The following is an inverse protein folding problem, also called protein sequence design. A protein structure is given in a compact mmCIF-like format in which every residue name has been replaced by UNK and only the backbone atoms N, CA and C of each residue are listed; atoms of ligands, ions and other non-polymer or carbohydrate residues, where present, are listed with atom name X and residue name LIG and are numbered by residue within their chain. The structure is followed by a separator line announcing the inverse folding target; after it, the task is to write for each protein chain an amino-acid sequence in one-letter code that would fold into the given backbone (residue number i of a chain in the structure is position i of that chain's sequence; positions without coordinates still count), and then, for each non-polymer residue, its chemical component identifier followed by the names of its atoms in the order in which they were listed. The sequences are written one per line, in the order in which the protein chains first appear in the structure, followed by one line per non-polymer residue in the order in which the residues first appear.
data_IF_586768333693
#
_entry.id   IF_586768333693
#
_cell.length_a   1.000
_cell.length_b   1.000
_cell.length_c   1.000
_cell.angle_alpha   90.00
_cell.angle_beta   90.00
_cell.angle_gamma   90.00
#
_symmetry.space_group_name_H-M   'P 1'
#
loop_
_entity.id
_entity.type
_entity.pdbx_description
1 polymer ?
#
# COMPACT_ATOMS: atom_id res chain seq x y z
N UNK A 1 52.25 22.44 -23.04
CA UNK A 1 51.59 20.94 -22.11
C UNK A 1 49.98 21.01 -22.05
N UNK A 2 49.94 19.64 -22.84
CA UNK A 2 48.31 19.12 -23.56
C UNK A 2 48.38 18.88 -22.14
N UNK A 3 46.98 19.68 -21.57
CA UNK A 3 46.58 19.35 -20.49
C UNK A 3 44.94 18.63 -21.15
N UNK A 4 45.85 17.21 -20.72
CA UNK A 4 44.49 15.81 -21.40
C UNK A 4 43.63 16.24 -19.99
N UNK A 5 42.11 16.71 -20.00
CA UNK A 5 41.26 16.36 -18.95
C UNK A 5 41.58 14.32 -19.05
N UNK A 6 41.47 14.42 -17.72
CA UNK A 6 41.00 12.46 -17.66
C UNK A 6 39.97 12.20 -18.22
N UNK A 7 39.41 11.50 -19.43
CA UNK A 7 37.88 10.78 -19.23
C UNK A 7 37.39 10.72 -18.19
N UNK A 8 36.15 11.10 -17.99
CA UNK A 8 34.77 11.11 -17.26
C UNK A 8 34.85 9.79 -17.32
N UNK A 9 34.76 8.51 -15.67
CA UNK A 9 34.23 7.22 -15.75
C UNK A 9 32.83 7.79 -15.86
N UNK A 10 32.32 7.07 -16.62
CA UNK A 10 30.72 6.84 -17.01
C UNK A 10 29.84 5.70 -16.76
N UNK A 11 30.78 4.50 -16.39
CA UNK A 11 30.23 3.23 -15.94
C UNK A 11 30.43 3.12 -14.40
N UNK A 12 29.40 2.95 -13.60
CA UNK A 12 29.88 2.78 -12.44
C UNK A 12 28.87 1.59 -11.78
N UNK A 13 29.02 0.76 -10.42
CA UNK A 13 28.19 -0.40 -10.45
C UNK A 13 27.86 0.42 -9.21
N UNK A 14 27.61 1.45 -8.41
CA UNK A 14 26.57 2.34 -7.74
C UNK A 14 26.06 3.67 -7.98
N UNK A 15 25.19 3.87 -7.53
CA UNK A 15 24.68 5.20 -7.49
C UNK A 15 26.02 5.95 -7.10
N UNK A 16 26.06 7.33 -7.30
CA UNK A 16 27.14 8.07 -7.45
C UNK A 16 26.25 9.66 -7.31
N UNK A 17 26.70 10.61 -6.25
CA UNK A 17 26.03 11.85 -6.39
C UNK A 17 25.89 12.61 -7.65
N UNK A 18 27.20 12.12 -8.87
CA UNK A 18 26.85 12.90 -10.17
C UNK A 18 25.37 12.44 -10.57
N UNK A 19 25.18 10.95 -10.20
CA UNK A 19 23.59 10.57 -11.41
C UNK A 19 22.62 11.37 -10.53
N UNK A 20 22.81 12.41 -9.47
CA UNK A 20 21.73 12.83 -9.20
C UNK A 20 21.40 14.82 -9.38
N UNK A 21 22.71 14.70 -10.08
CA UNK A 21 22.93 16.68 -10.25
C UNK A 21 22.62 17.04 -12.18
N UNK A 22 21.47 16.07 -12.63
CA UNK A 22 20.91 16.79 -13.74
C UNK A 22 22.23 16.74 -14.93
N UNK A 23 22.79 15.81 -15.01
CA UNK A 23 23.79 16.19 -15.99
C UNK A 23 24.13 14.54 -16.54
N UNK A 24 25.00 14.53 -17.56
CA UNK A 24 25.07 13.15 -18.42
C UNK A 24 25.30 11.95 -17.69
N UNK A 25 25.55 11.88 -16.42
CA UNK A 25 25.16 10.52 -15.83
C UNK A 25 23.70 10.04 -15.16
N UNK A 26 22.63 11.78 -14.68
CA UNK A 26 21.70 11.38 -14.51
C UNK A 26 20.84 11.10 -15.98
N UNK A 27 21.22 11.80 -17.12
CA UNK A 27 20.57 11.18 -18.30
C UNK A 27 21.07 9.67 -18.48
N UNK A 28 22.28 9.31 -17.88
CA UNK A 28 22.44 7.59 -18.30
C UNK A 28 21.97 6.85 -17.51
N UNK A 29 21.64 7.33 -16.19
CA UNK A 29 21.02 6.51 -15.30
C UNK A 29 19.40 6.16 -15.89
N UNK A 30 18.52 7.23 -15.73
CA UNK A 30 17.59 7.62 -16.41
C UNK A 30 17.22 6.07 -17.75
N UNK A 31 18.15 6.24 -18.96
CA UNK A 31 17.72 5.68 -19.71
C UNK A 31 18.56 4.14 -19.35
N UNK A 32 19.20 4.06 -18.77
CA UNK A 32 19.90 2.39 -18.35
C UNK A 32 18.77 1.90 -17.34
N UNK A 33 18.37 2.44 -16.36
CA UNK A 33 17.68 1.89 -14.86
C UNK A 33 16.42 2.14 -15.22
N UNK A 34 15.62 3.08 -16.10
CA UNK A 34 14.08 3.40 -15.73
C UNK A 34 13.70 3.33 -16.62
N UNK A 35 14.09 4.28 -17.97
CA UNK A 35 13.42 3.59 -19.40
C UNK A 35 13.13 2.87 -19.76
N UNK A 36 14.31 1.54 -19.42
CA UNK A 36 13.70 0.06 -19.93
C UNK A 36 13.08 -0.63 -19.55
N UNK A 37 12.39 -0.25 -18.24
CA UNK A 37 11.04 -1.37 -17.34
C UNK A 37 9.70 -0.01 -17.11
N UNK A 38 9.73 1.21 -17.39
CA UNK A 38 8.68 2.42 -17.29
C UNK A 38 8.75 3.23 -18.29
N UNK A 39 9.35 2.96 -19.55
CA UNK A 39 9.11 3.65 -20.84
C UNK A 39 7.69 3.12 -21.71
N UNK A 40 6.99 4.44 -21.99
CA UNK A 40 5.91 4.45 -22.35
C UNK A 40 5.68 5.79 -22.94
N UNK A 41 4.32 5.91 -23.80
CA UNK A 41 4.36 7.17 -24.75
C UNK A 41 4.02 8.71 -23.97
N UNK A 42 3.95 8.62 -22.56
CA UNK A 42 3.51 9.54 -21.21
C UNK A 42 5.36 9.80 -21.30
N UNK A 43 5.67 8.94 -20.58
CA UNK A 43 7.07 8.77 -19.92
C UNK A 43 8.40 9.07 -21.20
N UNK A 44 8.55 8.73 -22.29
CA UNK A 44 9.52 8.69 -22.87
C UNK A 44 9.44 10.41 -24.24
N UNK A 45 8.44 11.29 -23.31
CA UNK A 45 8.81 12.75 -24.20
C UNK A 45 9.71 13.34 -22.93
N UNK A 46 10.00 12.77 -22.02
CA UNK A 46 10.51 13.31 -20.99
C UNK A 46 10.97 14.88 -21.38
N UNK A 47 9.58 15.60 -20.92
CA UNK A 47 9.00 16.84 -20.91
C UNK A 47 9.22 16.87 -19.23
N UNK A 48 9.04 17.94 -19.27
CA UNK A 48 9.39 18.92 -17.46
C UNK A 48 7.32 18.14 -16.32
N UNK A 49 6.45 17.59 -17.83
CA UNK A 49 5.61 17.05 -17.11
C UNK A 49 4.54 16.13 -18.13
N UNK A 50 4.10 15.07 -17.33
CA UNK A 50 3.38 13.95 -17.85
C UNK A 50 1.39 15.20 -18.43
N UNK A 51 1.24 14.41 -19.51
CA UNK A 51 -0.07 15.04 -20.15
C UNK A 51 -1.14 14.01 -20.58
N UNK A 52 -2.32 14.26 -19.80
CA UNK A 52 -3.15 13.03 -20.22
C UNK A 52 -4.69 13.71 -20.26
N UNK A 53 -5.31 13.55 -20.59
CA UNK A 53 -7.04 13.98 -20.72
C UNK A 53 -7.98 13.44 -19.43
N UNK A 54 -8.45 14.37 -19.41
CA UNK A 54 -9.60 13.89 -17.77
C UNK A 54 -10.71 13.07 -18.47
N UNK A 55 -10.87 12.42 -17.32
CA UNK A 55 -12.19 11.43 -17.65
C UNK A 55 -13.29 11.66 -17.33
N UNK A 56 -14.48 11.47 -17.70
CA UNK A 56 -15.63 12.35 -16.66
C UNK A 56 -16.04 11.83 -15.61
N UNK A 57 -16.55 12.68 -14.60
CA UNK A 57 -16.61 11.66 -13.25
C UNK A 57 -15.66 13.13 -12.08
N UNK A 58 -15.31 13.08 -11.64
CA UNK A 58 -14.07 13.29 -10.48
C UNK A 58 -13.01 12.90 -10.62
N UNK A 59 -12.16 14.09 -10.40
CA UNK A 59 -10.47 13.51 -10.03
C UNK A 59 -10.01 13.20 -8.84
N UNK A 60 -9.11 11.84 -8.40
CA UNK A 60 -9.18 11.44 -7.31
C UNK A 60 -7.38 11.85 -7.55
N UNK A 61 -6.58 12.38 -6.31
CA UNK A 61 -5.43 12.74 -6.19
C UNK A 61 -5.03 11.90 -4.71
N UNK A 62 -3.50 11.12 -4.80
CA UNK A 62 -3.10 10.72 -3.56
C UNK A 62 -1.81 10.72 -3.84
N UNK A 63 -0.98 10.46 -2.35
CA UNK A 63 0.34 10.39 -2.63
C UNK A 63 1.15 9.63 -1.22
N UNK A 64 1.86 8.78 -1.36
CA UNK A 64 2.55 8.45 -0.32
C UNK A 64 4.56 8.37 -0.28
N UNK A 65 4.61 8.22 0.91
CA UNK A 65 6.45 8.00 0.73
C UNK A 65 6.68 6.75 1.32
N UNK A 66 7.26 5.47 0.96
CA UNK A 66 7.35 4.40 1.16
C UNK A 66 9.07 4.54 1.61
N UNK A 67 9.37 4.12 2.88
CA UNK A 67 10.70 4.29 3.68
C UNK A 67 10.91 2.68 4.69
N UNK A 68 9.94 1.70 4.00
CA UNK A 68 10.15 0.13 4.10
C UNK A 68 11.85 -0.17 4.76
N UNK A 69 12.40 -0.84 5.78
CA UNK A 69 13.88 -1.69 5.44
C UNK A 69 12.81 -2.90 6.27
N UNK A 70 13.96 -4.18 5.35
CA UNK A 70 14.75 -3.95 4.24
C UNK A 70 13.77 -3.59 2.94
N UNK A 71 14.63 -2.88 2.38
CA UNK A 71 13.97 -2.86 1.03
C UNK A 71 13.50 -3.54 -0.02
N UNK A 72 13.62 -4.80 0.47
CA UNK A 72 13.43 -5.98 0.00
C UNK A 72 13.23 -7.28 1.03
N UNK A 73 11.72 -7.87 0.84
CA UNK A 73 11.43 -8.34 2.17
C UNK A 73 10.50 -10.02 1.50
N UNK A 74 10.03 -11.04 2.05
CA UNK A 74 9.41 -12.19 1.91
C UNK A 74 8.24 -11.53 1.27
N UNK A 75 7.94 -11.94 0.13
CA UNK A 75 6.53 -11.24 -0.57
C UNK A 75 7.12 -9.74 -1.36
N UNK A 76 7.92 -8.94 -1.28
CA UNK A 76 7.86 -8.06 -1.52
C UNK A 76 8.82 -7.11 -1.75
N UNK A 77 8.94 -6.11 -2.40
CA UNK A 77 10.36 -4.80 -2.27
C UNK A 77 9.47 -3.55 -2.02
N UNK A 78 10.19 -2.96 -1.36
CA UNK A 78 9.80 -0.70 -1.59
C UNK A 78 9.24 -1.01 -2.93
N UNK A 79 9.89 -1.17 -4.10
CA UNK A 79 8.96 -0.73 -5.54
C UNK A 79 7.61 -0.94 -6.02
N UNK A 80 7.47 -2.60 -5.75
CA UNK A 80 6.04 -3.05 -5.67
C UNK A 80 4.98 -2.39 -4.51
N UNK A 81 5.59 -1.80 -3.24
CA UNK A 81 4.89 -1.59 -2.24
C UNK A 81 4.31 -0.54 -3.08
N UNK A 82 5.51 0.68 -3.29
CA UNK A 82 4.99 2.22 -3.45
C UNK A 82 3.96 2.12 -4.75
N UNK A 83 4.23 1.27 -5.93
CA UNK A 83 2.77 0.78 -7.18
C UNK A 83 1.55 0.54 -5.86
N UNK A 84 1.83 -0.24 -5.15
CA UNK A 84 0.44 -1.13 -4.58
C UNK A 84 -0.28 0.00 -3.61
N UNK A 85 0.64 0.55 -2.71
CA UNK A 85 -0.24 1.32 -1.73
C UNK A 85 -0.74 2.62 -2.78
N UNK A 86 -0.31 3.53 -3.07
CA UNK A 86 -0.62 4.30 -4.02
C UNK A 86 -2.25 3.74 -5.08
N UNK A 87 -1.66 2.86 -5.44
CA UNK A 87 -3.18 2.27 -6.59
C UNK A 87 -4.50 1.77 -5.51
N UNK A 88 -3.98 1.21 -3.91
CA UNK A 88 -4.85 0.79 -3.52
C UNK A 88 -5.28 2.11 -2.62
N UNK A 89 -4.75 3.16 -2.30
CA UNK A 89 -5.33 4.68 -1.78
C UNK A 89 -6.48 4.73 -2.85
N UNK A 90 -5.97 5.22 -3.95
CA UNK A 90 -7.35 5.41 -4.86
C UNK A 90 -8.11 4.10 -5.51
N UNK A 91 -7.92 3.37 -5.25
CA UNK A 91 -9.00 2.19 -5.71
C UNK A 91 -10.13 2.34 -4.33
N UNK A 92 -9.47 2.29 -2.91
CA UNK A 92 -10.73 2.47 -1.76
C UNK A 92 -11.23 3.77 -1.86
N UNK A 93 -10.86 4.92 -2.43
CA UNK A 93 -12.09 6.02 -2.59
C UNK A 93 -12.95 6.00 -3.78
N UNK A 94 -12.80 5.38 -3.99
CA UNK A 94 -13.37 4.66 -5.41
C UNK A 94 -13.12 5.39 -6.87
N UNK A 95 -12.08 5.34 -6.46
CA UNK A 95 -11.38 5.83 -8.48
C UNK A 95 -11.14 4.91 -9.21
N UNK A 96 -10.92 4.77 -9.99
CA UNK A 96 -10.01 3.69 -11.13
C UNK A 96 -8.84 4.02 -11.54
N UNK A 97 -8.15 3.49 -10.85
CA UNK A 97 -6.61 4.34 -10.59
C UNK A 97 -5.86 4.43 -12.17
N UNK A 98 -4.85 5.51 -12.85
CA UNK A 98 -4.76 5.33 -13.71
C UNK A 98 -3.14 5.45 -14.34
N UNK A 99 -3.19 6.93 -13.53
CA UNK A 99 -1.51 7.27 -13.45
C UNK A 99 -0.60 7.75 -12.39
N UNK A 100 0.54 7.13 -12.46
CA UNK A 100 1.30 7.56 -11.24
C UNK A 100 2.75 8.46 -11.85
N UNK A 101 3.50 9.03 -10.47
CA UNK A 101 4.52 9.41 -10.39
C UNK A 101 5.37 8.57 -9.98
N UNK A 102 6.87 9.05 -9.86
CA UNK A 102 7.96 8.04 -8.76
C UNK A 102 8.77 8.93 -8.83
N UNK A 103 8.82 9.52 -7.89
CA UNK A 103 10.23 10.19 -6.66
C UNK A 103 10.97 9.35 -6.28
N UNK A 104 12.30 9.40 -6.25
CA UNK A 104 13.26 8.67 -5.85
C UNK A 104 14.70 9.21 -5.08
N UNK A 105 14.42 9.17 -4.06
CA UNK A 105 15.69 9.58 -3.07
C UNK A 105 16.78 8.65 -2.84
N UNK A 106 17.86 8.63 -3.18
CA UNK A 106 18.97 7.13 -3.35
C UNK A 106 20.09 7.68 -2.87
N UNK A 107 20.28 7.03 -1.79
CA UNK A 107 21.87 6.87 -1.12
C UNK A 107 22.96 6.55 -2.34
N UNK A 108 24.18 7.84 -2.00
CA UNK A 108 25.46 7.10 -2.96
C UNK A 108 25.95 6.21 -2.33
N UNK A 109 26.33 5.32 -3.21
CA UNK A 109 26.71 4.03 -3.04
C UNK A 109 25.96 2.73 -3.09
N UNK A 110 24.32 3.18 -2.96
CA UNK A 110 23.60 2.01 -3.46
C UNK A 110 24.25 1.06 -4.90
N UNK A 111 24.16 -0.09 -4.50
CA UNK A 111 24.22 -0.54 -5.46
C UNK A 111 23.22 -0.37 -6.73
N UNK A 112 23.70 -0.58 -8.11
CA UNK A 112 22.99 0.02 -9.26
C UNK A 112 21.69 -0.99 -9.71
N UNK A 113 22.78 -2.81 -9.45
CA UNK A 113 21.58 -3.49 -9.64
C UNK A 113 20.17 -3.66 -8.45
N UNK A 114 20.67 -3.49 -7.50
CA UNK A 114 19.46 -3.56 -6.40
C UNK A 114 18.51 -2.07 -7.03
N UNK A 115 18.74 -0.85 -7.23
CA UNK A 115 17.78 0.02 -7.68
C UNK A 115 17.15 -0.97 -9.17
N UNK A 116 17.59 -1.34 -10.13
CA UNK A 116 17.15 -1.71 -11.20
C UNK A 116 16.60 -3.07 -10.80
N UNK A 117 16.31 -4.17 -9.40
CA UNK A 117 15.65 -4.79 -9.33
C UNK A 117 14.43 -4.08 -8.80
N UNK A 118 14.25 -2.99 -8.16
CA UNK A 118 12.79 -2.29 -7.18
C UNK A 118 12.43 -1.60 -8.47
N UNK A 119 13.10 -0.86 -9.43
CA UNK A 119 12.25 -0.29 -10.87
C UNK A 119 11.56 -1.27 -11.84
N UNK A 120 12.31 -2.23 -12.03
CA UNK A 120 11.70 -3.76 -12.28
C UNK A 120 10.72 -4.14 -11.45
N UNK A 121 10.60 -4.10 -10.23
CA UNK A 121 9.38 -4.86 -9.39
C UNK A 121 8.47 -3.76 -9.87
N UNK A 122 8.36 -2.34 -9.44
CA UNK A 122 7.86 -1.30 -9.79
C UNK A 122 6.90 -1.37 -11.36
N UNK A 123 7.42 -1.61 -12.34
CA UNK A 123 7.14 -1.88 -13.83
C UNK A 123 6.26 -3.00 -13.75
N UNK A 124 6.43 -4.38 -13.12
CA UNK A 124 5.45 -5.76 -12.80
C UNK A 124 4.67 -5.34 -12.19
N UNK A 125 4.60 -4.88 -10.90
CA UNK A 125 3.19 -4.12 -10.02
C UNK A 125 2.48 -3.20 -10.86
N UNK A 126 3.02 -2.28 -11.50
CA UNK A 126 2.30 -0.79 -12.63
C UNK A 126 1.94 -1.77 -13.70
N UNK A 127 2.06 -2.64 -14.31
CA UNK A 127 1.86 -3.74 -14.99
C UNK A 127 0.25 -4.51 -15.00
N UNK A 128 0.61 -5.15 -13.49
CA UNK A 128 -0.38 -5.73 -12.83
C UNK A 128 -1.92 -5.19 -12.54
N UNK A 129 -1.48 -3.65 -12.20
CA UNK A 129 -2.60 -3.12 -11.58
C UNK A 129 -3.29 -2.56 -12.97
N UNK A 130 -2.78 -2.29 -14.07
CA UNK A 130 -3.19 -1.96 -15.74
C UNK A 130 -2.69 0.42 -15.16
N UNK A 131 -1.93 0.63 -14.76
CA UNK A 131 -1.85 1.76 -14.32
C UNK A 131 -0.08 2.29 -15.12
N UNK A 132 0.18 3.80 -15.47
CA UNK A 132 1.05 4.15 -15.79
C UNK A 132 1.91 4.83 -15.50
N UNK A 133 3.20 4.46 -14.76
CA UNK A 133 4.31 5.57 -14.41
C UNK A 133 4.14 6.61 -15.41
N UNK A 134 3.97 7.73 -15.57
CA UNK A 134 4.02 8.90 -16.16
C UNK A 134 4.97 9.89 -16.63
N UNK A 135 5.61 10.10 -14.93
CA UNK A 135 6.83 10.76 -14.70
C UNK A 135 7.33 10.52 -13.78
N UNK A 136 8.53 11.17 -13.53
CA UNK A 136 9.34 11.06 -11.82
C UNK A 136 10.27 12.00 -11.87
N UNK A 137 11.44 11.68 -10.67
CA UNK A 137 12.22 12.83 -10.25
C UNK A 137 13.65 11.53 -9.69
N UNK A 138 14.36 11.92 -9.45
CA UNK A 138 15.45 11.11 -8.82
C UNK A 138 16.46 12.12 -8.16
N UNK A 139 16.50 12.02 -6.95
CA UNK A 139 17.97 13.20 -5.87
C UNK A 139 18.56 11.59 -5.58
N UNK A 140 19.71 12.23 -5.80
CA UNK A 140 21.30 11.35 -4.63
C UNK A 140 21.10 12.50 -3.81
N UNK A 141 21.69 11.39 -2.29
CA UNK A 141 22.35 12.07 -1.45
C UNK A 141 23.39 11.76 -0.88
N UNK A 142 24.18 12.12 -0.15
CA UNK A 142 25.25 11.58 0.49
C UNK A 142 25.27 10.20 1.71
N UNK A 143 26.40 9.54 1.46
CA UNK A 143 26.34 8.35 2.44
C UNK A 143 25.66 8.64 3.72
N UNK A 144 24.54 7.95 4.14
CA UNK A 144 24.03 8.71 5.66
C UNK A 144 23.61 9.28 6.18
N UNK A 145 22.49 10.19 4.61
CA UNK A 145 21.17 10.86 4.95
C UNK A 145 19.98 10.51 4.72
N UNK A 146 20.20 8.73 3.40
CA UNK A 146 19.32 8.35 3.33
C UNK A 146 19.34 6.95 3.81
N UNK A 147 18.67 6.24 4.03
CA UNK A 147 19.08 4.45 3.94
C UNK A 147 18.49 3.71 3.06
N UNK A 148 19.66 4.17 2.35
CA UNK A 148 19.58 3.04 0.99
C UNK A 148 18.74 3.93 -0.08
N UNK A 149 17.52 3.77 0.14
CA UNK A 149 16.20 4.40 -0.76
C UNK A 149 15.33 4.72 -0.05
N UNK A 150 14.59 5.68 -1.05
CA UNK A 150 13.25 5.97 -0.41
C UNK A 150 12.75 6.39 -2.31
N UNK A 151 11.05 6.22 -1.92
CA UNK A 151 10.28 6.48 -2.88
C UNK A 151 9.08 7.04 -2.33
N UNK A 152 8.67 8.14 -3.23
CA UNK A 152 7.73 8.76 -3.27
C UNK A 152 7.01 8.44 -4.36
N UNK A 153 5.27 7.85 -4.60
CA UNK A 153 4.62 8.11 -5.47
C UNK A 153 3.69 8.69 -5.04
N UNK A 154 2.77 9.64 -6.24
CA UNK A 154 1.53 10.13 -6.03
C UNK A 154 0.97 9.43 -7.51
N UNK A 155 -0.22 9.47 -7.27
CA UNK A 155 -1.76 8.52 -7.87
C UNK A 155 -2.63 9.47 -8.57
N UNK A 156 -2.73 9.77 -9.62
CA UNK A 156 -4.16 10.13 -10.26
C UNK A 156 -5.32 9.28 -10.58
N UNK A 157 -6.27 8.99 -10.33
CA UNK A 157 -7.37 8.49 -11.05
C UNK A 157 -8.90 9.31 -10.93
N UNK A 158 -9.49 8.12 -11.41
CA UNK A 158 -10.87 9.17 -11.74
C UNK A 158 -12.49 8.11 -10.93
N UNK A 159 -12.93 9.32 -10.18
CA UNK A 159 -14.01 8.63 -9.99
C UNK A 159 -15.24 8.41 -10.64
N UNK A 160 -15.92 7.27 -10.87
CA UNK A 160 -16.78 7.92 -12.05
C UNK A 160 -18.13 8.60 -11.30
N UNK A 161 -19.00 8.94 -12.06
CA UNK A 161 -20.37 9.58 -12.05
C UNK A 161 -21.42 8.87 -10.80
N UNK A 162 -21.91 9.14 -10.45
CA UNK A 162 -22.65 8.14 -8.73
C UNK A 162 -22.14 7.85 -8.01
N UNK A 163 -20.83 7.62 -8.01
CA UNK A 163 -20.23 6.91 -6.92
C UNK A 163 -19.63 8.29 -5.72
N UNK A 164 -20.27 7.93 -4.41
CA UNK A 164 -20.06 8.51 -3.23
C UNK A 164 -19.66 7.67 -2.16
N UNK A 165 -18.67 7.33 -2.00
CA UNK A 165 -18.26 6.67 -0.81
C UNK A 165 -17.05 7.11 -0.20
N UNK A 166 -17.36 7.50 1.32
CA UNK A 166 -16.64 8.35 2.22
C UNK A 166 -16.60 7.46 3.66
N UNK A 167 -15.55 7.90 4.18
CA UNK A 167 -15.82 7.78 5.62
C UNK A 167 -16.86 7.79 6.89
N UNK A 168 -17.60 8.80 6.10
CA UNK A 168 -19.00 9.53 6.78
C UNK A 168 -19.81 9.02 6.53
N UNK A 169 -19.88 7.79 5.71
CA UNK A 169 -21.21 7.19 5.74
C UNK A 169 -21.89 5.72 6.03
N UNK A 170 -21.18 5.70 7.08
CA UNK A 170 -21.29 4.26 8.12
C UNK A 170 -22.76 4.71 8.22
N UNK A 171 -23.20 3.84 8.64
CA UNK A 171 -25.09 3.80 9.14
C UNK A 171 -25.14 2.99 10.00
N UNK A 172 -25.44 2.48 11.44
CA UNK A 172 -25.91 1.38 12.30
C UNK A 172 -26.87 0.63 11.53
N UNK A 173 -26.18 -0.80 11.31
CA UNK A 173 -26.43 -1.90 10.88
C UNK A 173 -26.28 -2.12 9.62
N UNK A 174 -24.77 -1.56 9.19
CA UNK A 174 -24.16 -2.05 7.73
C UNK A 174 -23.14 -3.08 8.47
N UNK A 175 -22.69 -3.99 7.99
CA UNK A 175 -21.83 -4.84 7.81
C UNK A 175 -19.88 -4.90 7.48
N UNK A 176 -19.45 -5.26 8.60
CA UNK A 176 -18.16 -4.83 8.26
C UNK A 176 -17.34 -5.83 8.09
N UNK A 177 -16.72 -5.81 6.49
CA UNK A 177 -15.79 -7.18 5.73
C UNK A 177 -14.22 -6.63 5.73
N UNK A 178 -13.81 -7.23 5.67
CA UNK A 178 -12.11 -7.79 5.60
C UNK A 178 -11.77 -8.83 4.06
N UNK A 179 -11.12 -8.00 3.24
CA UNK A 179 -10.70 -8.94 2.52
C UNK A 179 -9.85 -10.41 2.75
N UNK A 180 -9.10 -10.20 3.75
CA UNK A 180 -8.46 -10.91 4.06
C UNK A 180 -7.79 -11.56 5.27
N UNK A 181 -6.51 -11.80 5.41
CA UNK A 181 -5.94 -12.09 6.83
C UNK A 181 -4.71 -10.84 7.42
N UNK A 182 -5.20 -10.88 8.27
CA UNK A 182 -4.33 -9.89 8.93
C UNK A 182 -2.92 -9.89 9.54
N UNK A 183 -2.05 -8.88 9.48
CA UNK A 183 -0.54 -8.63 9.84
C UNK A 183 0.28 -9.35 9.37
N UNK A 184 0.06 -10.23 8.36
CA UNK A 184 1.22 -10.44 6.67
C UNK A 184 2.10 -9.71 6.63
N UNK A 185 2.05 -8.64 5.99
CA UNK A 185 2.88 -7.53 5.92
C UNK A 185 3.92 -7.13 7.09
N UNK A 186 3.09 -6.47 7.88
CA UNK A 186 4.36 -6.13 9.18
C UNK A 186 4.96 -7.48 10.11
N UNK A 187 4.36 -8.55 10.12
CA UNK A 187 5.57 -9.49 10.13
C UNK A 187 6.25 -10.48 9.44
N UNK A 188 5.78 -9.98 7.86
CA UNK A 188 7.39 -10.94 7.21
C UNK A 188 8.14 -9.52 7.24
N UNK A 189 7.95 -8.28 7.65
CA UNK A 189 9.16 -7.55 7.56
C UNK A 189 9.68 -7.55 9.02
N UNK A 190 8.93 -7.54 10.21
CA UNK A 190 9.87 -7.87 11.74
C UNK A 190 10.46 -8.67 11.57
N UNK A 191 9.86 -9.80 11.42
CA UNK A 191 10.63 -11.49 11.75
C UNK A 191 12.22 -11.53 10.55
N UNK A 192 11.98 -10.85 9.53
CA UNK A 192 12.92 -10.69 8.92
C UNK A 192 14.36 -9.76 9.69
N UNK A 193 13.60 -8.52 10.09
CA UNK A 193 14.91 -7.54 10.85
C UNK A 193 15.67 -8.90 12.19
N UNK A 194 14.37 -8.95 12.99
CA UNK A 194 15.00 -9.69 14.00
C UNK A 194 15.61 -10.97 13.61
N UNK A 195 15.39 -11.65 12.51
CA UNK A 195 16.26 -13.31 12.10
C UNK A 195 15.47 -14.15 12.64
N UNK A 196 13.81 -13.66 13.12
CA UNK A 196 13.33 -14.74 13.83
C UNK A 196 13.03 -15.95 12.34
N UNK A 197 13.27 -17.22 12.85
CA UNK A 197 13.00 -17.94 11.61
C UNK A 197 11.98 -18.84 11.85
N UNK A 198 10.55 -19.26 11.56
CA UNK A 198 9.50 -19.61 11.60
C UNK A 198 10.15 -21.05 10.67
N UNK A 199 8.89 -22.16 10.41
CA UNK A 199 8.69 -23.48 9.88
C UNK A 199 8.39 -22.82 8.70
N UNK A 200 7.36 -21.77 8.33
CA UNK A 200 6.93 -21.09 7.39
C UNK A 200 7.58 -19.74 7.49
N UNK A 201 8.21 -19.04 5.92
CA UNK A 201 8.37 -17.25 5.90
C UNK A 201 7.19 -16.91 5.79
N UNK A 202 6.72 -15.85 7.02
CA UNK A 202 5.33 -15.10 7.15
C UNK A 202 6.03 -14.03 5.18
N UNK A 203 5.37 -14.13 4.51
CA UNK A 203 5.54 -13.55 3.29
C UNK A 203 4.15 -12.17 3.37
N UNK A 204 4.92 -10.88 2.74
CA UNK A 204 3.58 -9.81 2.79
C UNK A 204 2.49 -10.05 1.92
N UNK A 205 1.75 -9.46 2.55
CA UNK A 205 0.84 -9.18 1.55
C UNK A 205 0.49 -8.33 0.53
N UNK A 206 1.39 -7.22 0.32
CA UNK A 206 1.57 -6.54 -0.90
C UNK A 206 1.01 -6.63 -2.06
N UNK A 207 -0.10 -6.18 -2.66
CA UNK A 207 -0.60 -6.26 -3.85
C UNK A 207 -1.35 -5.42 -4.45
N UNK A 208 -1.34 -4.58 -5.59
CA UNK A 208 -2.68 -3.90 -5.86
C UNK A 208 -4.21 -4.82 -5.83
N UNK A 209 -5.16 -4.03 -4.57
CA UNK A 209 -6.28 -4.17 -5.21
C UNK A 209 -7.54 -3.54 -5.99
N UNK A 210 -7.06 -3.08 -6.74
CA UNK A 210 -8.37 -1.84 -7.61
C UNK A 210 -9.13 -3.07 -8.55
N UNK A 211 -8.59 -3.80 -8.86
CA UNK A 211 -9.12 -5.32 -9.11
C UNK A 211 -10.33 -5.80 -8.60
N UNK A 212 -9.67 -6.38 -7.26
CA UNK A 212 -10.73 -6.44 -6.44
C UNK A 212 -11.58 -5.47 -5.69
N UNK A 213 -11.45 -4.63 -5.82
CA UNK A 213 -12.07 -3.26 -5.78
C UNK A 213 -13.09 -3.07 -6.58
N UNK A 214 -12.92 -3.20 -7.81
CA UNK A 214 -13.80 -3.01 -8.92
C UNK A 214 -15.17 -4.42 -8.75
N UNK A 215 -14.71 -5.42 -8.42
CA UNK A 215 -15.87 -6.29 -8.32
C UNK A 215 -15.83 -6.13 -6.96
N UNK A 216 -16.18 -6.04 -5.99
CA UNK A 216 -16.63 -5.49 -4.68
C UNK A 216 -17.65 -4.34 -4.92
N UNK A 217 -17.45 -2.82 -5.69
CA UNK A 217 -18.14 -2.25 -6.12
C UNK A 217 -19.16 -2.50 -7.09
N UNK A 218 -18.96 -3.61 -8.05
CA UNK A 218 -20.23 -4.35 -8.82
C UNK A 218 -21.17 -4.80 -8.03
N UNK A 219 -20.38 -5.50 -6.80
CA UNK A 219 -21.33 -6.40 -6.04
C UNK A 219 -22.48 -5.63 -5.31
N UNK A 220 -21.13 -4.63 -4.49
CA UNK A 220 -22.56 -3.48 -3.92
C UNK A 220 -22.70 -2.23 -4.16
N UNK A 221 -23.44 -1.44 -4.79
CA UNK A 221 -23.82 -0.60 -5.87
C UNK A 221 -23.96 0.36 -4.57
N UNK A 222 -24.59 -0.05 -3.39
CA UNK A 222 -24.49 1.00 -2.11
C UNK A 222 -23.55 0.66 -1.02
N UNK A 223 -22.72 0.55 -1.61
CA UNK A 223 -21.07 0.76 -0.58
C UNK A 223 -21.24 1.78 -0.07
N UNK A 224 -20.82 2.21 1.26
CA UNK A 224 -20.86 3.05 2.87
C UNK A 224 -19.54 3.52 2.33
N UNK A 225 -18.27 2.94 2.76
CA UNK A 225 -17.00 2.97 2.92
C UNK A 225 -16.16 2.02 2.43
N UNK A 226 -15.05 2.25 1.97
CA UNK A 226 -13.38 1.16 1.83
C UNK A 226 -12.40 1.83 2.98
N UNK A 227 -11.58 1.25 3.39
CA UNK A 227 -10.44 1.50 3.64
C UNK A 227 -9.41 0.72 3.28
N UNK A 228 -8.13 0.79 3.48
CA UNK A 228 -7.08 -0.52 3.56
C UNK A 228 -6.56 0.19 4.51
N UNK A 229 -6.29 -1.11 5.63
CA UNK A 229 -5.75 -0.91 6.93
C UNK A 229 -4.36 -0.91 7.29
N UNK A 230 -3.23 0.21 6.34
CA UNK A 230 -2.25 0.12 6.14
C UNK A 230 -1.59 0.11 8.11
N UNK A 231 -0.88 1.62 8.06
CA UNK A 231 -0.38 2.12 9.59
C UNK A 231 -0.89 1.99 10.30
N UNK A 232 -1.28 1.48 11.55
CA UNK A 232 -1.79 1.10 12.60
C UNK A 232 -3.41 0.06 12.60
N UNK A 233 -3.03 -0.44 11.77
CA UNK A 233 -3.90 -1.79 10.99
C UNK A 233 -5.05 -1.52 10.98
N UNK A 234 -5.85 -3.16 11.80
CA UNK A 234 -7.35 -3.01 11.42
C UNK A 234 -7.60 -2.25 12.32
N UNK A 235 -7.44 -1.78 13.51
CA UNK A 235 -7.60 -1.06 14.76
C UNK A 235 -7.38 0.29 14.21
N UNK A 236 -6.61 1.11 13.84
CA UNK A 236 -6.36 2.40 13.13
C UNK A 236 -7.54 2.83 12.63
N UNK A 237 -7.74 1.92 11.67
CA UNK A 237 -8.17 2.29 10.45
C UNK A 237 -9.93 2.31 10.85
N UNK A 238 -10.23 1.14 11.66
CA UNK A 238 -11.85 1.09 11.68
C UNK A 238 -12.35 2.09 13.13
N UNK A 239 -11.23 2.67 14.15
CA UNK A 239 -11.36 3.88 14.75
C UNK A 239 -11.62 5.12 14.28
N UNK A 240 -10.92 5.06 13.24
CA UNK A 240 -10.85 6.16 11.71
C UNK A 240 -12.84 6.13 11.29
N UNK A 241 -12.92 5.12 10.69
CA UNK A 241 -14.46 4.84 10.51
C UNK A 241 -15.40 5.63 11.45
N UNK A 242 -15.52 5.09 12.32
CA UNK A 242 -16.35 5.01 13.44
C UNK A 242 -16.28 6.24 14.02
N UNK A 243 -15.34 6.85 14.45
CA UNK A 243 -14.83 8.68 14.60
C UNK A 243 -15.54 9.35 13.52
N UNK A 244 -15.15 9.61 12.44
CA UNK A 244 -15.38 10.15 10.91
C UNK A 244 -16.79 9.91 11.00
N UNK A 245 -17.58 8.38 10.89
CA UNK A 245 -19.31 8.53 10.83
C UNK A 245 -20.20 8.65 12.22
N UNK A 246 -19.27 8.71 13.20
CA UNK A 246 -20.13 9.01 14.64
C UNK A 246 -20.88 8.06 15.04
N UNK A 247 -20.22 7.16 14.81
CA UNK A 247 -20.91 5.50 15.09
C UNK A 247 -19.86 4.60 15.81
N UNK A 248 -20.57 3.87 16.43
CA UNK A 248 -19.95 2.47 17.06
C UNK A 248 -19.17 1.67 16.06
N UNK A 249 -18.54 0.30 16.29
CA UNK A 249 -18.43 -0.61 15.40
C UNK A 249 -18.38 -1.77 16.25
N UNK A 250 -18.73 -2.91 16.62
CA UNK A 250 -18.85 -4.34 16.90
C UNK A 250 -18.03 -5.21 16.23
N UNK A 251 -16.95 -5.64 16.41
CA UNK A 251 -16.01 -6.82 16.26
C UNK A 251 -16.50 -8.09 16.59
N UNK A 252 -16.60 -9.12 15.43
CA UNK A 252 -16.40 -10.73 16.73
C UNK A 252 -14.94 -11.18 16.26
N UNK A 253 -13.88 -11.56 17.48
CA UNK A 253 -12.84 -11.93 17.72
C UNK A 253 -12.61 -13.70 16.67
N UNK A 254 -13.70 -14.18 17.00
CA UNK A 254 -13.95 -15.57 16.28
C UNK A 254 -13.68 -15.21 14.44
N UNK A 255 -14.17 -14.58 14.05
CA UNK A 255 -14.16 -14.04 13.05
C UNK A 255 -13.10 -13.28 12.23
N UNK A 256 -12.24 -13.17 13.40
CA UNK A 256 -10.87 -12.44 11.94
C UNK A 256 -10.18 -13.04 11.84
N UNK A 257 -9.52 -13.21 10.42
CA UNK A 257 -8.55 -14.40 9.51
C UNK A 257 -7.33 -13.94 10.22
N UNK A 258 -6.56 -14.65 11.05
CA UNK A 258 -5.24 -14.96 11.10
C UNK A 258 -4.63 -16.11 11.01
N UNK A 259 -3.56 -15.94 9.81
CA UNK A 259 -2.95 -16.99 9.59
C UNK A 259 -2.35 -17.63 11.13
N UNK A 260 -2.34 -19.03 11.38
CA UNK A 260 -1.38 -19.83 12.62
C UNK A 260 -0.13 -19.06 12.70
N UNK A 261 1.00 -18.66 11.76
CA UNK A 261 1.92 -18.48 12.09
C UNK A 261 2.49 -16.92 12.18
N UNK A 262 1.44 -15.87 11.80
CA UNK A 262 1.45 -14.61 12.14
C UNK A 262 1.06 -14.67 13.85
N UNK A 263 -0.14 -15.57 13.54
CA UNK A 263 -0.39 -15.18 15.12
C UNK A 263 0.49 -15.96 16.14
N UNK A 264 1.18 -16.41 15.71
CA UNK A 264 2.27 -17.32 16.63
C UNK A 264 3.32 -16.43 16.92
N UNK A 265 4.03 -15.97 15.73
CA UNK A 265 4.87 -14.29 15.79
C UNK A 265 4.58 -13.31 17.27
N UNK A 266 3.13 -12.89 16.42
CA UNK A 266 2.29 -11.82 17.16
C UNK A 266 2.72 -12.10 18.56
N UNK A 267 2.29 -13.79 19.18
CA UNK A 267 2.27 -14.23 20.61
C UNK A 267 3.31 -13.72 21.31
N UNK A 268 5.08 -14.14 20.26
CA UNK A 268 6.02 -14.12 20.82
C UNK A 268 6.34 -12.59 20.85
N UNK A 269 6.44 -12.21 19.93
CA UNK A 269 6.56 -10.31 20.12
C UNK A 269 5.89 -8.79 21.05
N UNK A 270 4.54 -10.28 21.50
CA UNK A 270 3.55 -8.99 22.45
C UNK A 270 3.20 -8.38 21.76
N UNK A 271 2.52 -8.24 20.05
CA UNK A 271 2.50 -7.56 19.28
C UNK A 271 0.65 -8.08 19.29
N UNK A 272 -0.18 -7.09 19.19
CA UNK A 272 -1.77 -7.41 19.05
C UNK A 272 -1.80 -7.56 17.04
N UNK A 273 -1.90 -8.27 16.33
CA UNK A 273 -1.91 -8.76 14.79
C UNK A 273 -2.93 -7.64 14.36
N UNK A 274 -4.13 -7.03 14.85
CA UNK A 274 -4.84 -5.60 14.74
C UNK A 274 -4.14 -4.64 14.30
N UNK A 275 -3.15 -4.52 15.00
CA UNK A 275 -2.32 -3.20 15.07
C UNK A 275 -1.50 -3.07 14.32
N UNK A 276 -0.97 -3.89 13.74
CA UNK A 276 0.21 -4.37 12.24
C UNK A 276 -0.37 -4.09 11.05
N UNK A 277 0.35 -3.60 10.15
CA UNK A 277 0.09 -3.06 8.67
C UNK A 277 0.05 -4.46 7.73
N UNK A 278 -0.71 -3.84 6.74
CA UNK A 278 -1.40 -4.60 5.93
C UNK A 278 -1.15 -4.05 4.64
N UNK A 279 -0.65 -4.57 3.33
CA UNK A 279 -0.22 -4.02 1.88
C UNK A 279 -0.72 -3.87 1.10
N UNK A 280 -2.06 -5.38 0.91
CA UNK A 280 -2.90 -5.64 0.12
C UNK A 280 -4.07 -6.60 0.91
N UNK A 281 -4.49 -5.44 1.58
CA UNK A 281 -5.81 -5.40 2.44
C UNK A 281 -6.64 -4.59 2.06
N UNK A 282 -8.22 -4.75 2.50
CA UNK A 282 -9.29 -3.65 2.39
C UNK A 282 -10.32 -4.04 3.55
N UNK A 283 -10.66 -2.82 4.08
CA UNK A 283 -11.88 -3.16 4.89
C UNK A 283 -13.27 -2.30 4.11
N UNK A 284 -14.09 -3.36 3.84
CA UNK A 284 -15.55 -2.64 3.13
C UNK A 284 -16.46 -2.81 3.94
N UNK A 285 -17.36 -1.48 4.41
CA UNK A 285 -18.54 -1.25 4.89
C UNK A 285 -20.17 -1.11 4.23
N UNK A 286 -20.62 -2.17 4.13
CA UNK A 286 -21.76 -2.59 3.70
C UNK A 286 -23.47 -2.45 3.64
N UNK A 287 -24.31 -1.91 3.26
CA UNK A 287 -25.42 -2.51 3.77
C UNK A 287 -25.37 -3.66 4.12
N UNK A 288 -26.36 -4.48 4.92
CA UNK A 288 -26.45 -5.79 5.54
C UNK A 288 -26.87 -6.45 4.52
N UNK A 289 -27.87 -6.02 3.64
CA UNK A 289 -28.47 -6.92 2.66
C UNK A 289 -27.73 -7.27 1.48
N UNK A 290 -26.52 -6.39 1.18
CA UNK A 290 -25.31 -6.45 0.05
C UNK A 290 -24.36 -7.19 0.67
N UNK A 291 -24.17 -7.50 2.04
CA UNK A 291 -22.61 -8.09 2.52
C UNK A 291 -22.08 -9.66 2.12
N UNK A 292 -23.08 -10.44 2.21
CA UNK A 292 -22.83 -11.48 1.39
C UNK A 292 -22.33 -11.72 -0.30
N UNK A 293 -22.93 -11.02 -0.84
CA UNK A 293 -22.43 -11.24 -2.80
C UNK A 293 -21.10 -10.52 -2.66
N UNK A 294 -21.01 -9.54 -1.47
CA UNK A 294 -19.58 -8.63 -1.34
C UNK A 294 -18.68 -9.55 -0.80
N UNK A 295 -18.83 -10.64 0.23
CA UNK A 295 -17.93 -11.75 0.82
C UNK A 295 -17.89 -12.93 -0.68
N UNK A 296 -18.74 -12.87 -1.29
CA UNK A 296 -18.75 -13.82 -2.55
C UNK A 296 -17.86 -13.15 -3.52
N UNK A 297 -18.10 -11.80 -3.95
CA UNK A 297 -17.49 -11.36 -4.95
C UNK A 297 -15.61 -10.92 -4.22
N UNK A 298 -15.75 -11.14 -3.09
CA UNK A 298 -13.88 -10.86 -2.51
C UNK A 298 -13.48 -12.66 -2.66
N UNK A 299 -13.92 -13.52 -2.14
CA UNK A 299 -13.65 -14.87 -2.43
C UNK A 299 -12.79 -15.31 -3.63
N UNK A 300 -13.77 -14.98 -4.82
CA UNK A 300 -13.58 -15.10 -6.18
C UNK A 300 -12.24 -14.84 -6.82
N UNK A 301 -11.96 -13.52 -5.81
CA UNK A 301 -10.47 -13.12 -6.41
C UNK A 301 -9.20 -13.50 -5.45
N UNK A 302 -7.85 -13.41 -5.92
CA UNK A 302 -6.56 -14.10 -5.18
C UNK A 302 -6.62 -13.69 -3.81
N UNK A 303 -6.59 -12.46 -3.71
CA UNK A 303 -6.30 -11.08 -3.14
C UNK A 303 -7.50 -11.48 -1.81
N UNK A 304 -8.50 -12.11 -1.72
CA UNK A 304 -9.84 -12.00 -1.15
C UNK A 304 -10.33 -12.93 -0.89
N UNK A 305 -9.18 -14.17 -0.85
CA UNK A 305 -9.73 -15.64 -0.58
C UNK A 305 -10.04 -15.87 0.73
N UNK A 306 -9.56 -14.99 1.46
CA UNK A 306 -9.56 -15.29 2.87
C UNK A 306 -10.97 -14.36 3.27
N UNK A 307 -11.38 -13.70 2.78
CA UNK A 307 -12.50 -12.85 2.85
C UNK A 307 -13.30 -13.08 4.09
N UNK A 308 -13.60 -12.04 4.65
CA UNK A 308 -14.66 -12.66 6.13
C UNK A 308 -15.66 -11.13 6.51
N UNK A 309 -16.66 -12.10 6.62
CA UNK A 309 -17.77 -10.58 7.82
C UNK A 309 -17.05 -10.49 9.11
N UNK A 310 -15.93 -9.49 9.57
CA UNK A 310 -15.62 -9.27 10.79
C UNK A 310 -16.52 -8.57 11.51
N UNK A 311 -17.68 -8.03 11.75
CA UNK A 311 -18.49 -7.42 12.36
C UNK A 311 -19.35 -6.20 12.01
N UNK A 312 -19.92 -5.13 12.88
CA UNK A 312 -21.37 -4.82 12.30
C UNK A 312 -20.84 -3.36 12.71
N UNK A 313 -21.67 -2.54 12.19
CA UNK A 313 -21.77 -0.85 12.79
C UNK A 313 -23.10 -0.72 13.61
N UNK A 314 -22.47 -0.39 14.75
CA UNK A 314 -24.06 -0.29 15.67
C UNK A 314 -23.99 1.52 16.27
N UNK A 315 -24.86 1.57 16.96
CA UNK A 315 -25.95 3.15 18.00
C UNK A 315 -24.99 2.95 18.79
N UNK A 316 -24.43 2.58 19.62
CA UNK A 316 -23.87 2.24 20.82
C UNK A 316 -22.07 2.67 21.09
N UNK A 317 -21.99 3.21 21.76
CA UNK A 317 -20.25 3.63 22.20
C UNK A 317 -20.15 4.47 20.37
N UNK A 318 -20.25 5.54 19.93
CA UNK A 318 -19.62 6.39 18.65
C UNK A 318 -19.15 6.69 18.92
N UNK A 319 -17.91 6.57 18.05
CA UNK A 319 -16.72 6.60 17.62
C UNK A 319 -15.66 5.98 18.33
N UNK A 320 -16.00 4.38 18.98
CA UNK A 320 -15.12 3.69 19.48
C UNK A 320 -15.44 2.18 18.80
N UNK A 321 -14.52 1.52 18.49
CA UNK A 321 -14.62 0.13 18.29
C UNK A 321 -14.49 -0.85 19.48
N UNK A 322 -15.49 -1.63 19.65
CA UNK A 322 -15.72 -2.83 20.57
C UNK A 322 -15.54 -4.14 19.96
N UNK A 323 -15.05 -4.95 20.74
CA UNK A 323 -14.12 -6.44 20.09
C UNK A 323 -14.89 -7.08 20.98
N UNK A 324 -15.99 -8.30 20.61
CA UNK A 324 -16.84 -9.51 21.52
C UNK A 324 -15.71 -10.64 20.82
N UNK A 325 -15.08 -11.32 22.34
CA UNK A 325 -14.09 -11.99 22.45
C UNK A 325 -14.76 -13.59 21.92
N UNK A 326 -13.95 -14.50 21.66
CA UNK A 326 -14.17 -15.51 21.91
C UNK A 326 -14.92 -16.42 23.15
N UNK A 327 -15.08 -15.56 24.46
CA UNK A 327 -15.64 -15.95 25.49
C UNK A 327 -16.86 -15.07 26.01
N UNK A 328 -16.95 -14.22 24.75
CA UNK A 328 -18.55 -13.59 24.81
C UNK A 328 -18.15 -12.25 26.06
N UNK A 329 -16.98 -11.75 26.25
CA UNK A 329 -16.51 -10.84 26.76
C UNK A 329 -16.41 -9.32 25.80
N UNK A 330 -16.17 -8.24 26.13
CA UNK A 330 -16.22 -7.26 25.30
C UNK A 330 -15.43 -6.42 25.96
N UNK A 331 -14.32 -6.36 24.73
CA UNK A 331 -12.80 -4.92 25.48
C UNK A 331 -12.67 -4.57 24.01
N UNK A 332 -12.35 -3.47 24.27
CA UNK A 332 -12.18 -2.10 23.55
C UNK A 332 -11.03 -2.13 22.62
N UNK A 333 -11.14 -2.22 21.33
CA UNK A 333 -10.27 -2.18 20.89
C UNK A 333 -9.49 -0.33 20.10
N UNK A 334 -8.79 -0.15 20.80
CA UNK A 334 -8.34 1.34 21.15
C UNK A 334 -7.48 1.74 19.60
N UNK A 335 -7.24 2.74 19.08
CA UNK A 335 -6.37 3.72 18.42
C UNK A 335 -4.47 3.64 19.10
N UNK A 336 -3.92 2.81 18.58
CA UNK A 336 -2.57 2.71 18.77
C UNK A 336 -1.83 4.09 19.23
N UNK A 337 -1.14 3.77 19.91
CA UNK A 337 -0.18 5.25 20.27
C UNK A 337 0.51 5.70 19.75
N UNK A 338 0.86 4.89 18.78
CA UNK A 338 2.12 5.22 17.79
C UNK A 338 2.40 3.94 17.01
N UNK A 339 3.04 4.27 15.90
CA UNK A 339 4.17 3.07 15.14
C UNK A 339 4.74 2.23 16.41
N UNK A 340 4.07 0.84 16.41
CA UNK A 340 4.98 0.04 17.28
C UNK A 340 6.15 -0.58 16.02
N UNK A 341 6.06 -0.66 14.72
CA UNK A 341 7.26 -0.80 13.91
C UNK A 341 7.91 0.01 13.05
N UNK A 342 8.53 0.39 13.38
CA UNK A 342 9.02 1.87 12.75
C UNK A 342 9.81 1.59 11.47
N UNK A 343 8.86 2.43 10.43
CA UNK A 343 9.80 2.02 8.81
C UNK A 343 9.31 0.46 8.44
N UNK A 344 7.97 0.13 8.56
CA UNK A 344 7.26 -0.98 8.20
C UNK A 344 6.86 -0.83 6.64
N UNK A 345 6.45 0.51 6.22
CA UNK A 345 6.29 0.56 4.42
C UNK A 345 6.55 1.62 4.14
#
# INVERSE_FOLDING_TARGET
MQLSCPSPVLQHETVQMAHGAGGRLSQDLTARVFMPYLGNPLLDQLDDQARFDAEPGRIAFTTDTYVVTPIFFPGGTIGDLAVNGTVNDLAVGGAVPRYLSAGFVLEEGLPLADLERVVKSMADAARKAGVVIACGDTKVVQKGQCDRMFINTSGVGFIPPGRDLSCRNLRPGDAVLLSGTVGDHGMAILTTREGLSFQNRISSDSAALNGLVADVLQAAPHLHAMRDPTRGGVAATLNELAAASSVGIELDEASLPVREDVRGACELLGIDPLTVANEGKVIVVVPRDEAEAVLEAMNGSREGKDAAIIGEVVREHPGMVVMRTAFGSRRILDMPLGEQLPRIC
#
